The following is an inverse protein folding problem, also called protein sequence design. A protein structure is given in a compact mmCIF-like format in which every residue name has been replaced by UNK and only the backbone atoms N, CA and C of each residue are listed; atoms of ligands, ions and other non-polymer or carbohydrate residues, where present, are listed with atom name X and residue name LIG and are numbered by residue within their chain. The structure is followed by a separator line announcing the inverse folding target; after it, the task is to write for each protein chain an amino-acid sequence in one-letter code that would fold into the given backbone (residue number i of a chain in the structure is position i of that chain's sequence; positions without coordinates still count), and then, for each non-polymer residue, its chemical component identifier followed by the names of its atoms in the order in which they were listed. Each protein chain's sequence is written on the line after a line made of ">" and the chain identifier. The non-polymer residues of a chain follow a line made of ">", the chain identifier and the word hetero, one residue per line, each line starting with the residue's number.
data_IF_846215551291
#
_entry.id   IF_846215551291
#
_cell.length_a   1.000
_cell.length_b   1.000
_cell.length_c   1.000
_cell.angle_alpha   90.00
_cell.angle_beta   90.00
_cell.angle_gamma   90.00
#
_symmetry.space_group_name_H-M   'P 1'
#
loop_
_entity.id
_entity.type
_entity.pdbx_description
1 polymer ?
#
# COMPACT_ATOMS: atom_id res chain seq x y z
N UNK A 1 -3.91 54.03 -25.97
CA UNK A 1 -4.68 52.14 -25.25
C UNK A 1 -6.09 52.56 -25.24
N UNK A 2 -7.12 51.72 -26.16
CA UNK A 2 -8.39 51.80 -26.05
C UNK A 2 -8.91 51.67 -24.80
N UNK A 3 -8.90 52.73 -23.64
CA UNK A 3 -9.71 52.29 -22.85
C UNK A 3 -11.11 51.28 -22.48
N UNK A 4 -11.75 52.01 -23.32
CA UNK A 4 -13.57 52.07 -24.20
C UNK A 4 -14.16 50.50 -23.83
N UNK A 5 -13.18 49.26 -24.75
CA UNK A 5 -13.29 47.82 -24.67
C UNK A 5 -13.31 47.37 -22.99
N UNK A 6 -12.51 47.92 -22.58
CA UNK A 6 -11.67 47.46 -21.40
C UNK A 6 -12.83 47.64 -20.11
N UNK A 7 -13.46 48.85 -20.52
CA UNK A 7 -14.81 49.36 -19.38
C UNK A 7 -15.89 48.35 -19.37
N UNK A 8 -15.93 48.64 -20.85
CA UNK A 8 -17.68 47.77 -21.49
C UNK A 8 -17.46 46.19 -20.78
N UNK A 9 -16.14 45.24 -21.39
CA UNK A 9 -15.56 43.71 -20.90
C UNK A 9 -15.96 43.65 -19.25
N UNK A 10 -15.20 45.01 -18.45
CA UNK A 10 -15.72 44.52 -17.03
C UNK A 10 -17.22 45.50 -16.42
N UNK A 11 -17.91 45.56 -17.36
CA UNK A 11 -19.07 46.12 -16.54
C UNK A 11 -20.00 44.79 -17.36
N UNK A 12 -20.04 43.61 -18.24
CA UNK A 12 -20.24 43.06 -18.98
C UNK A 12 -20.22 41.77 -18.10
N UNK A 13 -19.05 41.93 -17.49
CA UNK A 13 -18.75 40.08 -16.71
C UNK A 13 -18.95 40.62 -14.86
N UNK A 14 -19.07 42.24 -14.61
CA UNK A 14 -19.95 42.37 -13.58
C UNK A 14 -21.58 42.53 -13.46
N UNK A 15 -21.94 42.90 -14.59
CA UNK A 15 -23.55 42.34 -14.62
C UNK A 15 -23.70 40.89 -14.46
N UNK A 16 -23.05 39.54 -15.67
CA UNK A 16 -23.08 38.17 -15.27
C UNK A 16 -22.73 37.55 -13.67
N UNK A 17 -21.90 38.60 -12.90
CA UNK A 17 -22.04 38.24 -11.21
C UNK A 17 -23.23 38.13 -10.76
N UNK A 18 -23.94 39.78 -10.86
CA UNK A 18 -24.74 39.79 -9.79
C UNK A 18 -26.46 39.19 -10.97
N UNK A 19 -26.19 38.88 -11.90
CA UNK A 19 -26.85 38.04 -12.49
C UNK A 19 -27.24 36.36 -11.72
N UNK A 20 -25.67 36.02 -11.65
CA UNK A 20 -25.51 34.73 -11.24
C UNK A 20 -25.73 34.76 -9.71
N UNK A 21 -25.48 35.85 -9.09
CA UNK A 21 -25.90 35.96 -7.28
C UNK A 21 -27.24 35.90 -7.42
N UNK A 22 -27.79 36.66 -8.00
CA UNK A 22 -29.55 36.59 -7.56
C UNK A 22 -30.69 35.47 -8.29
N UNK A 23 -29.72 34.60 -9.55
CA UNK A 23 -30.24 33.54 -9.85
C UNK A 23 -29.84 32.17 -8.86
N UNK A 24 -28.97 32.55 -7.97
CA UNK A 24 -28.35 31.38 -7.12
C UNK A 24 -29.32 31.11 -5.93
N UNK A 25 -29.94 30.40 -5.52
CA UNK A 25 -30.98 29.58 -4.41
C UNK A 25 -30.30 30.39 -3.08
N UNK A 26 -30.25 31.46 -2.53
CA UNK A 26 -29.91 32.07 -1.23
C UNK A 26 -30.39 30.97 0.01
N UNK A 27 -29.89 29.17 -0.25
CA UNK A 27 -30.02 28.33 1.01
C UNK A 27 -28.92 28.42 2.19
N UNK A 28 -28.54 29.63 2.53
CA UNK A 28 -27.47 29.66 3.48
C UNK A 28 -28.22 29.29 5.09
N UNK A 29 -28.34 28.45 5.13
CA UNK A 29 -29.53 28.02 6.37
C UNK A 29 -28.84 26.48 6.63
N UNK A 30 -28.93 26.28 7.81
CA UNK A 30 -28.28 24.94 8.31
C UNK A 30 -29.18 24.05 7.85
N UNK A 31 -28.66 23.03 6.87
CA UNK A 31 -29.29 21.64 6.44
C UNK A 31 -30.19 21.23 7.52
N UNK A 32 -31.85 21.03 7.90
CA UNK A 32 -32.27 20.61 8.66
C UNK A 32 -32.02 18.88 8.92
N UNK A 33 -31.30 18.26 9.88
CA UNK A 33 -30.55 17.26 10.28
C UNK A 33 -32.00 16.41 9.90
N UNK A 34 -31.92 15.18 8.82
CA UNK A 34 -33.69 14.37 8.84
C UNK A 34 -33.94 13.77 9.80
N UNK A 35 -34.98 14.71 9.73
CA UNK A 35 -35.91 14.01 10.93
C UNK A 35 -36.00 12.05 10.99
N UNK A 36 -35.13 11.70 11.81
CA UNK A 36 -35.22 10.45 12.08
C UNK A 36 -36.09 9.67 13.09
N UNK A 37 -37.55 9.93 12.78
CA UNK A 37 -38.22 9.27 13.14
C UNK A 37 -38.57 7.95 13.66
N UNK A 38 -37.88 7.90 15.20
CA UNK A 38 -37.48 6.28 15.75
C UNK A 38 -38.75 5.65 15.50
N UNK A 39 -38.52 4.55 14.34
CA UNK A 39 -39.27 3.19 14.40
C UNK A 39 -39.15 2.84 15.75
N UNK A 40 -39.92 2.48 16.47
CA UNK A 40 -40.67 1.32 17.09
C UNK A 40 -40.08 0.10 17.15
N UNK A 41 -38.85 -0.36 17.86
CA UNK A 41 -38.32 -1.52 17.39
C UNK A 41 -39.84 -2.35 18.34
N UNK A 42 -40.36 -3.30 17.14
CA UNK A 42 -41.37 -4.25 17.55
C UNK A 42 -40.87 -5.53 17.54
N UNK A 43 -40.17 -5.98 18.16
CA UNK A 43 -39.75 -7.45 19.12
C UNK A 43 -40.57 -8.35 18.92
N UNK A 44 -40.33 -8.90 18.00
CA UNK A 44 -41.68 -10.26 17.79
C UNK A 44 -40.52 -11.31 18.88
N UNK A 45 -41.27 -11.54 19.96
CA UNK A 45 -40.91 -12.97 20.44
C UNK A 45 -41.35 -13.89 20.00
N UNK A 46 -40.64 -14.73 19.34
CA UNK A 46 -40.84 -15.83 19.06
C UNK A 46 -40.63 -17.01 19.74
N UNK A 47 -42.01 -17.58 20.58
CA UNK A 47 -42.27 -18.66 21.36
C UNK A 47 -41.74 -19.69 20.77
N UNK A 48 -40.39 -20.55 20.89
CA UNK A 48 -39.86 -21.34 20.55
C UNK A 48 -40.97 -22.63 21.19
N UNK A 49 -41.82 -23.14 20.50
CA UNK A 49 -42.41 -24.51 21.18
C UNK A 49 -41.80 -25.55 21.07
N UNK A 50 -41.51 -26.01 22.36
CA UNK A 50 -40.48 -27.07 22.46
C UNK A 50 -40.66 -28.48 21.49
N UNK A 51 -39.87 -29.01 21.16
CA UNK A 51 -39.97 -29.90 20.07
C UNK A 51 -39.99 -31.27 21.47
N UNK A 52 -41.01 -31.83 21.47
CA UNK A 52 -41.40 -33.44 22.12
C UNK A 52 -40.02 -34.17 21.66
N UNK A 53 -39.97 -34.64 23.06
CA UNK A 53 -38.85 -35.50 22.83
C UNK A 53 -39.51 -36.97 22.34
N UNK A 54 -38.81 -37.29 21.34
CA UNK A 54 -39.02 -39.03 20.76
C UNK A 54 -38.00 -39.85 21.36
N UNK A 55 -38.75 -40.35 22.26
CA UNK A 55 -38.43 -41.59 23.47
C UNK A 55 -37.87 -42.41 21.77
N UNK A 56 -36.58 -43.06 22.23
CA UNK A 56 -35.82 -44.23 21.34
C UNK A 56 -36.62 -45.65 20.82
N UNK A 57 -36.64 -45.38 19.77
CA UNK A 57 -37.15 -47.08 19.49
C UNK A 57 -36.60 -48.15 18.76
N UNK A 58 -36.94 -49.49 19.75
CA UNK A 58 -35.93 -50.71 19.71
C UNK A 58 -35.96 -51.31 18.23
N UNK A 59 -34.68 -51.90 16.99
CA UNK A 59 -34.13 -52.16 16.33
C UNK A 59 -34.82 -53.71 16.39
N UNK A 60 -35.36 -54.04 15.29
CA UNK A 60 -35.69 -55.37 14.62
C UNK A 60 -35.23 -55.54 12.90
N UNK A 61 -34.84 -56.81 12.26
CA UNK A 61 -33.82 -57.64 12.14
C UNK A 61 -33.26 -57.80 10.69
N UNK A 62 -32.05 -58.24 10.57
CA UNK A 62 -31.12 -58.58 9.17
C UNK A 62 -32.19 -59.62 8.86
N UNK A 63 -32.20 -59.65 7.68
CA UNK A 63 -31.59 -60.06 6.20
C UNK A 63 -32.46 -60.62 4.98
N UNK A 64 -32.08 -60.81 3.68
CA UNK A 64 -30.94 -60.79 2.73
C UNK A 64 -31.17 -60.97 1.70
N UNK A 65 -29.75 -60.77 0.98
CA UNK A 65 -29.81 -60.00 -0.29
C UNK A 65 -30.52 -60.61 -1.71
N UNK A 66 -30.35 -59.85 -2.74
CA UNK A 66 -30.10 -60.52 -3.87
C UNK A 66 -29.36 -59.90 -4.16
N UNK A 67 -28.27 -60.27 -5.87
CA UNK A 67 -27.16 -59.76 -6.52
C UNK A 67 -28.33 -59.53 -7.93
N UNK A 68 -27.62 -58.17 -8.26
CA UNK A 68 -27.36 -58.87 -10.05
C UNK A 68 -26.88 -57.41 -10.85
N UNK A 69 -26.07 -57.98 -11.88
CA UNK A 69 -25.24 -57.78 -12.58
C UNK A 69 -25.16 -56.66 -13.15
N UNK A 70 -23.88 -55.96 -13.87
CA UNK A 70 -24.18 -54.78 -14.44
C UNK A 70 -24.48 -54.78 -16.34
N UNK A 71 -24.48 -53.68 -16.48
CA UNK A 71 -24.87 -53.45 -17.92
C UNK A 71 -24.34 -52.16 -18.30
N UNK A 72 -23.52 -52.47 -19.63
CA UNK A 72 -23.04 -51.02 -20.01
C UNK A 72 -23.60 -50.47 -20.87
N UNK A 73 -23.60 -49.37 -21.09
CA UNK A 73 -23.47 -48.23 -22.17
C UNK A 73 -24.25 -46.81 -22.15
N UNK A 74 -22.78 -46.29 -22.80
CA UNK A 74 -23.22 -44.81 -23.51
C UNK A 74 -22.56 -43.34 -23.12
N UNK A 75 -21.93 -42.62 -23.70
CA UNK A 75 -22.02 -41.70 -23.91
C UNK A 75 -22.70 -41.03 -24.55
N UNK A 76 -22.98 -39.39 -24.33
CA UNK A 76 -23.86 -38.34 -25.44
C UNK A 76 -22.27 -37.16 -25.47
N UNK A 77 -22.10 -36.76 -26.78
CA UNK A 77 -21.73 -35.81 -26.98
C UNK A 77 -21.95 -34.42 -26.03
N UNK A 78 -20.67 -33.45 -26.44
CA UNK A 78 -21.43 -31.61 -26.14
C UNK A 78 -21.65 -30.90 -26.94
N UNK A 79 -22.52 -29.93 -26.15
CA UNK A 79 -22.85 -28.77 -27.25
C UNK A 79 -22.29 -28.08 -27.73
N UNK A 80 -22.38 -27.39 -29.01
CA UNK A 80 -21.53 -26.22 -29.73
C UNK A 80 -23.01 -25.64 -29.69
N UNK A 81 -22.65 -24.05 -28.92
CA UNK A 81 -23.55 -22.80 -29.75
C UNK A 81 -22.72 -21.67 -29.60
N UNK A 82 -22.73 -20.86 -30.78
CA UNK A 82 -21.48 -20.08 -31.24
C UNK A 82 -22.04 -18.49 -30.73
N UNK A 83 -21.61 -17.48 -30.41
CA UNK A 83 -21.65 -16.22 -30.82
C UNK A 83 -21.39 -15.39 -31.26
N UNK A 84 -21.01 -14.92 -32.55
CA UNK A 84 -20.29 -13.53 -33.12
C UNK A 84 -21.07 -12.41 -33.03
N UNK A 85 -20.03 -11.73 -32.39
CA UNK A 85 -19.90 -9.79 -33.22
C UNK A 85 -18.89 -9.29 -32.21
N UNK A 86 -18.86 -8.20 -32.87
CA UNK A 86 -17.49 -7.72 -33.86
C UNK A 86 -16.09 -7.13 -32.81
N UNK A 87 -14.90 -7.29 -33.43
CA UNK A 87 -13.58 -6.80 -33.04
C UNK A 87 -13.99 -4.87 -33.20
N UNK A 88 -13.90 -4.66 -31.99
CA UNK A 88 -13.44 -3.20 -32.09
C UNK A 88 -11.90 -2.89 -31.62
N UNK A 89 -11.49 -2.61 -32.46
CA UNK A 89 -9.62 -1.97 -32.58
C UNK A 89 -9.81 -1.01 -31.67
N UNK A 90 -8.90 -1.73 -30.29
CA UNK A 90 -8.59 -0.03 -29.04
C UNK A 90 -7.25 0.89 -30.17
N UNK A 91 -7.57 1.93 -30.24
CA UNK A 91 -6.40 2.89 -30.42
C UNK A 91 -5.07 2.78 -29.28
N UNK A 92 -4.05 2.34 -30.10
CA UNK A 92 -2.68 2.81 -29.56
C UNK A 92 -2.82 3.62 -28.47
N UNK A 93 -2.30 3.30 -26.91
CA UNK A 93 -1.74 4.11 -25.87
C UNK A 93 -0.45 4.99 -26.45
N UNK A 94 -0.99 5.70 -27.06
CA UNK A 94 0.43 7.07 -26.99
C UNK A 94 1.03 6.78 -25.82
N UNK A 95 2.48 6.39 -25.95
CA UNK A 95 3.25 6.11 -24.62
C UNK A 95 4.11 7.65 -25.46
N UNK A 96 4.13 8.45 -23.95
CA UNK A 96 5.59 9.06 -24.19
C UNK A 96 6.72 8.30 -24.38
N UNK A 97 7.42 7.90 -24.95
CA UNK A 97 8.58 7.90 -25.54
C UNK A 97 9.76 8.64 -24.76
N UNK A 98 10.70 8.04 -23.87
CA UNK A 98 11.79 7.74 -23.89
C UNK A 98 13.26 8.79 -24.91
N UNK A 99 14.18 8.74 -23.77
CA UNK A 99 15.53 8.61 -24.39
C UNK A 99 16.36 8.21 -22.98
N UNK A 100 17.36 7.37 -22.40
CA UNK A 100 18.39 6.54 -23.78
C UNK A 100 18.57 5.46 -23.88
N UNK A 101 18.68 5.00 -25.02
CA UNK A 101 19.30 3.79 -25.66
C UNK A 101 21.03 3.96 -25.04
N UNK A 102 21.96 2.79 -24.75
CA UNK A 102 23.22 2.91 -24.93
C UNK A 102 23.31 1.67 -25.53
N UNK A 103 23.52 1.14 -26.86
CA UNK A 103 24.19 0.02 -27.88
C UNK A 103 25.39 -0.35 -26.92
N UNK A 104 25.94 -1.36 -26.76
CA UNK A 104 27.12 -1.45 -27.29
C UNK A 104 27.46 -2.46 -28.56
N UNK A 105 28.01 -2.11 -30.00
CA UNK A 105 28.34 -2.53 -31.00
C UNK A 105 29.15 -4.41 -30.51
N UNK A 106 28.45 -5.12 -31.14
CA UNK A 106 29.12 -6.33 -31.72
C UNK A 106 30.37 -6.13 -32.50
N UNK A 107 31.51 -6.72 -32.36
CA UNK A 107 32.93 -7.32 -32.72
C UNK A 107 33.68 -7.98 -32.51
N UNK A 108 34.48 -8.76 -32.74
CA UNK A 108 34.04 -10.33 -33.12
C UNK A 108 35.23 -11.29 -32.44
N UNK A 109 34.90 -13.02 -32.72
CA UNK A 109 35.69 -13.86 -32.02
C UNK A 109 36.86 -14.11 -32.46
N UNK A 110 37.87 -13.76 -31.43
CA UNK A 110 39.17 -14.57 -31.88
C UNK A 110 39.42 -15.65 -31.18
N UNK A 111 39.56 -16.82 -31.78
CA UNK A 111 40.16 -18.46 -31.18
C UNK A 111 41.77 -18.35 -30.94
N UNK A 112 41.63 -18.30 -29.84
CA UNK A 112 43.52 -19.67 -29.10
C UNK A 112 43.15 -19.66 -27.87
N UNK A 113 43.57 -20.91 -27.42
CA UNK A 113 43.40 -21.74 -25.92
C UNK A 113 44.30 -21.61 -24.72
N UNK A 114 43.67 -21.82 -23.82
CA UNK A 114 44.70 -22.47 -22.79
C UNK A 114 44.26 -22.16 -21.41
N UNK A 115 44.09 -23.34 -20.47
CA UNK A 115 44.92 -23.34 -19.31
C UNK A 115 44.06 -22.77 -17.81
N UNK A 116 42.80 -24.12 -17.28
CA UNK A 116 42.28 -23.22 -16.25
C UNK A 116 43.41 -23.09 -15.35
N UNK A 117 42.52 -22.75 -14.34
CA UNK A 117 43.33 -22.60 -12.81
C UNK A 117 41.98 -22.73 -12.24
N UNK A 118 42.09 -23.90 -11.01
CA UNK A 118 41.36 -24.45 -10.59
C UNK A 118 40.84 -22.97 -8.80
N UNK A 119 40.61 -21.99 -9.26
CA UNK A 119 39.91 -21.32 -7.86
C UNK A 119 38.95 -22.25 -7.05
N UNK A 120 39.52 -22.53 -5.60
CA UNK A 120 38.75 -23.27 -4.93
C UNK A 120 37.20 -22.11 -4.63
N UNK A 121 36.00 -22.52 -4.65
CA UNK A 121 34.84 -22.52 -4.08
C UNK A 121 34.85 -21.93 -3.06
N UNK A 122 34.65 -20.27 -3.13
CA UNK A 122 34.22 -20.23 -1.75
C UNK A 122 32.81 -20.30 -1.55
N UNK A 123 32.75 -20.92 -0.45
CA UNK A 123 30.94 -20.77 -0.30
C UNK A 123 30.72 -19.66 0.26
N UNK A 124 29.67 -18.60 -0.23
CA UNK A 124 29.01 -17.63 0.43
C UNK A 124 28.85 -18.13 1.73
N UNK A 125 29.66 -17.52 2.80
CA UNK A 125 29.02 -18.05 4.51
C UNK A 125 27.63 -17.16 4.23
N UNK A 126 26.85 -18.41 4.83
CA UNK A 126 25.31 -18.29 5.31
C UNK A 126 25.39 -16.89 6.59
N UNK A 127 25.22 -15.72 6.45
CA UNK A 127 25.49 -15.01 7.97
C UNK A 127 24.14 -15.74 8.91
N UNK A 128 24.44 -15.85 9.85
CA UNK A 128 24.21 -16.91 11.14
C UNK A 128 22.85 -16.56 11.13
N UNK A 129 22.45 -17.87 11.63
CA UNK A 129 20.70 -17.49 11.80
C UNK A 129 20.91 -17.58 13.15
N UNK A 130 20.04 -17.12 13.54
CA UNK A 130 20.10 -17.08 15.66
C UNK A 130 20.08 -15.28 16.39
N UNK A 131 19.99 -14.47 15.65
CA UNK A 131 19.84 -13.20 16.20
C UNK A 131 18.66 -12.87 16.06
N UNK A 132 17.88 -13.43 17.21
CA UNK A 132 16.38 -12.61 17.27
C UNK A 132 16.31 -10.95 17.52
N UNK A 133 15.92 -10.15 16.90
CA UNK A 133 16.54 -9.00 16.92
C UNK A 133 14.65 -8.39 17.72
N UNK A 134 15.24 -7.44 18.68
CA UNK A 134 14.13 -7.12 19.72
C UNK A 134 12.68 -6.35 18.96
N UNK A 135 11.68 -6.54 18.88
CA UNK A 135 10.82 -5.68 18.10
C UNK A 135 9.66 -5.40 18.92
N UNK A 136 9.31 -4.57 18.78
CA UNK A 136 7.81 -4.01 19.77
C UNK A 136 7.10 -3.55 18.18
N UNK A 137 6.21 -4.11 18.41
CA UNK A 137 4.71 -3.31 16.88
C UNK A 137 3.86 -2.92 17.65
N UNK A 138 3.67 -1.31 17.35
CA UNK A 138 2.66 -0.35 17.96
C UNK A 138 1.06 -1.33 18.04
N UNK A 139 0.37 -0.65 18.48
CA UNK A 139 -0.84 -0.87 18.77
C UNK A 139 -1.93 -0.48 17.80
N UNK A 140 -2.87 -1.03 17.50
CA UNK A 140 -3.55 -0.38 15.91
C UNK A 140 -4.04 1.47 16.64
N UNK A 141 -3.93 2.07 15.51
CA UNK A 141 -4.23 3.53 15.17
C UNK A 141 -4.49 4.40 13.94
N UNK A 142 -4.91 5.14 14.14
CA UNK A 142 -4.81 6.30 13.07
C UNK A 142 -4.17 7.51 12.79
N UNK A 143 -3.63 8.03 12.32
CA UNK A 143 -2.66 8.84 12.16
C UNK A 143 -3.47 9.95 11.26
N UNK A 144 -3.36 11.16 11.30
CA UNK A 144 -3.83 12.00 10.74
C UNK A 144 -2.51 13.08 10.39
N UNK A 145 -2.24 13.51 9.14
CA UNK A 145 -1.30 14.38 8.63
C UNK A 145 -2.17 15.06 7.41
N UNK A 146 -0.99 16.77 8.15
CA UNK A 146 -1.39 17.99 6.92
C UNK A 146 -0.17 17.66 5.68
N UNK A 147 -0.35 17.47 5.24
CA UNK A 147 0.74 17.21 3.64
C UNK A 147 0.71 18.56 3.20
N UNK A 148 2.43 18.67 2.44
CA UNK A 148 2.74 19.41 1.84
C UNK A 148 3.45 18.80 0.48
N UNK A 149 3.40 19.40 -0.84
CA UNK A 149 4.34 18.60 -1.79
C UNK A 149 4.37 20.02 -2.82
N UNK A 150 5.61 19.57 -3.67
CA UNK A 150 5.84 20.24 -4.99
C UNK A 150 5.49 19.24 -6.57
N UNK A 151 4.91 19.79 -7.34
CA UNK A 151 4.86 18.28 -8.44
C UNK A 151 4.97 19.28 -9.98
N UNK A 152 6.21 19.56 -10.12
CA UNK A 152 6.47 20.37 -11.60
C UNK A 152 6.31 21.98 -11.35
N UNK A 153 6.96 22.08 -10.49
CA UNK A 153 6.94 23.00 -9.88
C UNK A 153 5.73 24.17 -9.46
N UNK A 154 5.13 23.33 -9.02
CA UNK A 154 3.39 24.06 -8.32
C UNK A 154 3.45 23.06 -7.18
N UNK A 155 3.67 23.90 -5.82
CA UNK A 155 3.04 23.91 -4.49
C UNK A 155 1.58 23.51 -4.12
N UNK A 156 1.22 22.14 -3.44
CA UNK A 156 0.10 21.71 -3.10
C UNK A 156 0.08 21.63 -1.97
N UNK A 157 -1.33 21.69 -1.22
CA UNK A 157 -1.36 20.63 0.40
C UNK A 157 -2.67 20.11 0.06
N UNK A 158 -2.64 18.86 0.73
CA UNK A 158 -3.31 17.85 1.14
C UNK A 158 -3.52 17.10 2.51
N UNK A 159 -4.68 16.46 2.78
CA UNK A 159 -4.76 15.74 4.00
C UNK A 159 -4.55 14.37 3.50
N UNK A 160 -3.71 13.72 4.66
CA UNK A 160 -3.22 12.21 4.32
C UNK A 160 -3.91 11.69 5.74
N UNK A 161 -3.71 10.09 5.73
CA UNK A 161 -4.22 9.02 6.94
C UNK A 161 -3.77 7.83 6.75
N UNK A 162 -3.28 7.69 7.92
CA UNK A 162 -2.52 6.17 7.78
C UNK A 162 -3.68 5.55 9.26
N UNK A 163 -4.08 4.27 8.42
CA UNK A 163 -4.97 3.31 9.32
C UNK A 163 -4.34 2.12 9.38
N UNK A 164 -3.58 1.83 10.82
CA UNK A 164 -2.99 0.67 11.71
C UNK A 164 -3.93 0.11 12.12
N UNK A 165 -3.98 -0.89 11.59
CA UNK A 165 -4.66 -2.52 12.50
C UNK A 165 -3.83 -3.70 12.58
N UNK A 166 -3.92 -4.11 13.72
CA UNK A 166 -3.23 -5.09 13.73
C UNK A 166 -3.88 -5.67 15.24
N UNK A 167 -3.96 -7.79 15.49
CA UNK A 167 -4.38 -8.23 16.31
C UNK A 167 -3.45 -9.47 17.20
N UNK A 168 -2.03 -9.19 16.82
CA UNK A 168 -0.90 -9.62 17.20
C UNK A 168 -0.51 -10.95 16.42
N UNK A 169 -1.25 -11.49 15.05
CA UNK A 169 -1.05 -12.53 14.47
C UNK A 169 -0.99 -11.83 12.99
N UNK A 170 -1.60 -10.41 12.63
CA UNK A 170 -1.93 -10.37 11.24
C UNK A 170 -2.04 -8.73 11.23
N UNK A 171 -2.17 -7.82 10.31
CA UNK A 171 -1.91 -6.63 9.96
C UNK A 171 -2.47 -5.88 8.49
N UNK A 172 -3.38 -5.04 9.04
CA UNK A 172 -3.64 -4.52 7.96
C UNK A 172 -3.09 -2.90 7.83
N UNK A 173 -1.91 -2.21 7.28
CA UNK A 173 -1.95 -0.86 6.85
C UNK A 173 -2.40 -0.38 5.64
N UNK A 174 -2.73 1.25 6.04
CA UNK A 174 -3.68 1.68 4.56
C UNK A 174 -2.93 3.46 4.66
N UNK A 175 -2.89 3.64 3.73
CA UNK A 175 -2.07 5.09 3.71
C UNK A 175 -2.61 5.69 2.94
N UNK A 176 -3.86 6.77 2.79
CA UNK A 176 -4.54 7.51 1.76
C UNK A 176 -4.44 8.94 1.79
N UNK A 177 -4.52 9.63 0.64
CA UNK A 177 -4.07 10.80 0.57
C UNK A 177 -5.01 11.60 -0.31
N UNK A 178 -6.12 12.77 -0.42
CA UNK A 178 -6.82 13.32 -0.91
C UNK A 178 -6.94 15.23 -0.74
N UNK A 179 -7.09 15.60 -1.90
CA UNK A 179 -7.46 16.91 -2.55
C UNK A 179 -7.72 17.04 -3.05
N UNK A 180 -9.04 18.13 -2.83
CA UNK A 180 -9.87 19.00 -3.66
C UNK A 180 -8.96 19.20 -5.43
N UNK A 181 -9.39 18.56 -6.58
CA UNK A 181 -9.13 18.96 -7.82
C UNK A 181 -7.77 18.00 -8.17
N UNK A 182 -7.10 17.62 -7.17
CA UNK A 182 -5.95 16.99 -7.35
C UNK A 182 -6.31 15.27 -7.38
N UNK A 183 -7.32 14.48 -6.88
CA UNK A 183 -7.77 13.34 -6.22
C UNK A 183 -7.44 13.07 -5.40
N UNK A 184 -7.28 11.48 -5.23
CA UNK A 184 -6.99 10.81 -4.36
C UNK A 184 -5.70 9.68 -4.83
N UNK A 185 -5.10 9.38 -3.74
CA UNK A 185 -3.77 8.31 -3.90
C UNK A 185 -4.06 7.69 -2.91
N UNK A 186 -4.33 6.71 -2.52
CA UNK A 186 -3.98 5.17 -1.53
C UNK A 186 -3.08 4.38 -1.79
N UNK A 187 -2.29 4.04 -0.79
CA UNK A 187 -1.53 2.58 -0.48
C UNK A 187 -1.83 1.90 1.03
N UNK A 188 -1.77 0.32 0.59
CA UNK A 188 -2.01 -0.52 1.54
C UNK A 188 -0.89 -1.42 1.56
N UNK A 189 -1.06 -1.98 2.75
CA UNK A 189 -0.05 -3.34 2.78
C UNK A 189 -1.01 -4.09 4.01
N UNK A 190 -1.24 -5.50 3.53
CA UNK A 190 -1.41 -6.40 4.49
C UNK A 190 -0.61 -7.74 4.85
N UNK A 191 -0.96 -8.23 5.51
CA UNK A 191 0.20 -9.34 6.02
C UNK A 191 0.37 -10.32 7.62
N UNK A 192 1.38 -11.03 7.62
CA UNK A 192 1.38 -11.74 9.23
C UNK A 192 2.12 -10.73 10.03
N UNK A 193 2.15 -11.35 11.19
CA UNK A 193 3.12 -10.96 12.48
C UNK A 193 4.00 -11.65 12.65
N UNK A 194 5.42 -11.87 12.28
CA UNK A 194 6.60 -12.97 12.72
C UNK A 194 7.20 -12.53 13.88
N UNK A 195 7.74 -13.18 14.18
CA UNK A 195 9.30 -12.87 15.45
C UNK A 195 10.21 -12.16 14.57
N UNK A 196 10.09 -11.92 13.11
CA UNK A 196 11.03 -10.87 12.53
C UNK A 196 10.08 -9.86 12.15
N UNK A 197 9.30 -9.42 12.81
CA UNK A 197 8.33 -8.76 12.39
C UNK A 197 7.13 -8.69 11.58
N UNK A 198 6.79 -7.62 10.66
CA UNK A 198 5.95 -7.41 9.64
C UNK A 198 6.27 -8.57 8.61
N UNK A 199 5.65 -9.65 7.64
CA UNK A 199 5.49 -10.27 6.69
C UNK A 199 4.95 -9.78 5.68
N UNK A 200 4.53 -9.08 5.07
CA UNK A 200 3.59 -8.78 4.03
C UNK A 200 3.38 -9.81 3.40
N UNK A 201 2.19 -10.40 2.78
CA UNK A 201 1.58 -11.15 1.59
C UNK A 201 0.72 -10.40 0.16
N UNK A 202 0.49 -9.04 0.65
CA UNK A 202 -0.23 -7.93 -0.60
C UNK A 202 0.41 -6.75 -0.11
N UNK A 203 1.27 -5.81 -1.13
CA UNK A 203 0.94 -4.53 -1.09
C UNK A 203 -0.19 -4.15 -2.49
N UNK A 204 -0.57 -3.17 -1.94
CA UNK A 204 -1.33 -2.06 -3.18
C UNK A 204 -1.24 -0.62 -3.31
N UNK A 205 -0.96 -0.14 -4.95
CA UNK A 205 -0.70 1.11 -4.85
C UNK A 205 -2.17 1.98 -5.74
N UNK A 206 -2.77 2.52 -5.30
CA UNK A 206 -3.83 3.03 -6.30
C UNK A 206 -3.92 4.87 -6.37
N UNK A 207 -3.96 4.66 -7.40
CA UNK A 207 -3.99 6.29 -8.08
C UNK A 207 -4.70 6.06 -9.49
N UNK A 208 -4.25 6.41 -10.37
CA UNK A 208 -5.23 6.67 -11.62
C UNK A 208 -5.03 5.24 -12.26
N UNK A 209 -4.19 4.46 -11.98
CA UNK A 209 -4.34 2.80 -11.80
C UNK A 209 -3.66 1.77 -10.38
N UNK A 210 -4.15 0.68 -10.55
CA UNK A 210 -4.02 0.16 -9.49
C UNK A 210 -2.80 -1.00 -9.64
N UNK A 211 -1.73 -1.21 -8.25
CA UNK A 211 -0.70 -1.71 -8.84
C UNK A 211 -0.48 -2.65 -7.73
N UNK A 212 -0.35 -4.02 -8.04
CA UNK A 212 0.11 -5.03 -6.48
C UNK A 212 1.23 -5.44 -6.43
N UNK A 213 2.07 -5.51 -5.51
CA UNK A 213 2.84 -6.84 -5.22
C UNK A 213 2.55 -7.83 -4.35
N UNK A 214 2.79 -9.21 -4.88
CA UNK A 214 2.27 -10.17 -3.93
C UNK A 214 3.64 -11.08 -3.76
N UNK A 215 3.81 -11.04 -1.82
CA UNK A 215 4.74 -11.81 -1.10
C UNK A 215 4.12 -13.18 -0.98
N UNK A 216 5.50 -14.23 -2.13
CA UNK A 216 4.84 -15.74 -2.40
C UNK A 216 6.23 -16.30 -1.58
N UNK A 217 5.91 -16.22 -0.15
CA UNK A 217 7.17 -16.66 0.73
C UNK A 217 7.65 -18.37 0.16
N UNK A 218 6.32 -19.05 0.53
CA UNK A 218 6.31 -20.32 -0.15
C UNK A 218 6.90 -21.18 -1.66
N UNK A 219 6.83 -19.95 -2.70
CA UNK A 219 7.36 -19.74 -4.13
C UNK A 219 8.89 -19.29 -3.79
N UNK A 220 9.61 -18.59 -2.57
CA UNK A 220 11.08 -18.04 -2.60
C UNK A 220 10.58 -16.27 -3.94
N UNK A 221 9.47 -16.11 -3.89
CA UNK A 221 9.05 -14.78 -5.13
C UNK A 221 8.29 -13.88 -4.36
N UNK A 222 8.19 -12.60 -5.56
CA UNK A 222 7.60 -11.79 -5.42
C UNK A 222 7.06 -11.11 -6.62
N UNK A 223 5.60 -11.22 -6.77
CA UNK A 223 5.23 -11.34 -8.24
C UNK A 223 4.56 -9.92 -8.30
N UNK A 224 4.43 -9.09 -9.30
CA UNK A 224 3.98 -7.75 -9.89
C UNK A 224 2.99 -7.45 -10.71
N UNK A 225 1.94 -7.26 -10.23
CA UNK A 225 0.39 -7.17 -11.19
C UNK A 225 0.71 -5.83 -12.47
N UNK A 226 1.80 -5.67 -12.62
CA UNK A 226 2.53 -4.55 -13.56
C UNK A 226 3.22 -5.38 -15.00
N UNK A 227 3.10 -6.74 -14.70
CA UNK A 227 4.24 -7.77 -15.54
C UNK A 227 5.06 -7.39 -16.08
N UNK A 228 5.82 -6.92 -14.74
CA UNK A 228 7.10 -7.06 -15.04
C UNK A 228 7.83 -7.83 -14.07
N UNK A 229 9.53 -8.15 -14.56
CA UNK A 229 10.02 -9.49 -14.29
C UNK A 229 9.92 -9.59 -12.44
N UNK A 230 9.15 -10.98 -11.77
CA UNK A 230 9.10 -11.03 -10.85
C UNK A 230 10.58 -11.05 -9.65
N UNK A 231 10.09 -10.75 -8.47
CA UNK A 231 11.94 -9.99 -7.90
C UNK A 231 12.22 -11.46 -6.24
N UNK A 232 12.90 -12.07 -6.12
CA UNK A 232 13.21 -12.90 -5.16
C UNK A 232 13.08 -12.47 -4.02
N UNK A 233 12.22 -13.56 -3.09
CA UNK A 233 11.31 -13.13 -1.75
C UNK A 233 12.76 -13.45 -0.74
N UNK A 234 12.94 -12.18 0.15
CA UNK A 234 13.72 -12.62 1.29
C UNK A 234 13.17 -12.71 2.49
N UNK A 235 13.54 -13.41 3.64
CA UNK A 235 13.38 -13.27 5.20
C UNK A 235 13.33 -11.84 5.33
N UNK A 236 12.18 -11.12 5.86
CA UNK A 236 12.07 -9.80 6.44
C UNK A 236 11.83 -8.83 5.29
N UNK A 237 11.78 -9.40 4.03
CA UNK A 237 11.01 -7.99 3.35
C UNK A 237 9.78 -7.36 3.26
N UNK A 238 9.95 -6.66 3.30
CA UNK A 238 8.85 -5.27 3.31
C UNK A 238 8.15 -4.68 1.87
N UNK A 239 7.54 -4.01 1.92
CA UNK A 239 7.01 -2.96 0.92
C UNK A 239 7.10 -1.61 1.37
N UNK A 240 6.86 -0.57 0.61
CA UNK A 240 7.03 0.75 0.19
C UNK A 240 6.27 0.95 1.31
N UNK A 241 4.93 0.67 2.15
CA UNK A 241 4.30 0.92 3.35
C UNK A 241 5.00 0.01 4.16
N UNK A 242 4.95 -0.80 4.76
CA UNK A 242 5.52 -1.69 6.14
C UNK A 242 6.71 -1.88 6.63
N UNK A 243 7.41 -1.02 5.34
CA UNK A 243 8.87 -0.43 5.70
C UNK A 243 9.05 0.61 7.26
N UNK A 244 8.35 1.61 6.97
CA UNK A 244 8.21 2.71 7.89
C UNK A 244 7.74 2.00 9.17
N UNK A 245 6.74 1.25 8.84
CA UNK A 245 5.89 0.44 10.14
C UNK A 245 6.80 -0.64 11.29
N UNK A 246 7.67 -1.08 10.15
CA UNK A 246 9.03 -2.32 10.49
C UNK A 246 9.89 -1.39 10.93
N UNK A 247 10.30 -0.73 10.06
CA UNK A 247 11.44 0.51 11.21
C UNK A 247 11.04 1.36 12.36
N UNK A 248 9.95 1.52 12.58
CA UNK A 248 9.57 2.29 14.16
C UNK A 248 9.51 0.92 14.95
N UNK A 249 9.32 -0.47 14.58
CA UNK A 249 8.78 -1.19 15.74
C UNK A 249 10.11 -1.93 15.92
N UNK A 250 11.37 -1.86 15.24
CA UNK A 250 12.49 -2.62 15.28
C UNK A 250 13.22 -0.85 16.63
N UNK A 251 13.24 0.25 16.38
CA UNK A 251 13.87 1.26 17.10
C UNK A 251 12.86 0.92 18.39
N UNK A 252 11.73 0.64 18.27
CA UNK A 252 10.81 0.15 19.43
C UNK A 252 11.21 -0.84 20.72
N UNK A 253 11.01 -1.91 19.98
CA UNK A 253 12.10 -2.67 20.36
C UNK A 253 13.56 -3.11 20.97
N UNK A 254 14.14 -2.34 20.98
CA UNK A 254 15.63 -2.17 21.04
C UNK A 254 16.27 -1.06 20.86
N UNK A 255 16.10 0.70 21.59
CA UNK A 255 16.08 1.65 20.94
C UNK A 255 18.27 1.29 20.95
N UNK A 256 18.90 0.96 22.35
CA UNK A 256 19.98 0.67 22.56
C UNK A 256 20.98 0.45 21.42
N UNK A 257 20.08 -0.68 20.52
CA UNK A 257 20.60 -0.97 19.35
C UNK A 257 20.86 -0.17 18.23
N UNK A 258 20.23 0.84 18.25
CA UNK A 258 20.05 1.96 17.23
C UNK A 258 21.06 3.19 17.55
N UNK A 259 21.99 3.47 17.82
CA UNK A 259 22.25 4.62 17.84
C UNK A 259 22.86 5.38 16.21
N UNK A 260 22.96 6.72 16.90
CA UNK A 260 23.39 7.98 15.50
C UNK A 260 24.43 7.14 14.80
N UNK A 261 23.99 7.39 13.38
CA UNK A 261 25.26 6.43 12.15
C UNK A 261 24.63 5.20 11.81
N UNK A 262 24.29 4.52 12.96
CA UNK A 262 23.47 3.03 12.35
C UNK A 262 22.65 2.65 11.25
N UNK A 263 23.05 2.02 10.66
CA UNK A 263 22.35 1.62 9.42
C UNK A 263 21.53 0.37 9.23
N UNK A 264 20.33 0.78 9.09
CA UNK A 264 19.27 -0.55 8.74
C UNK A 264 18.98 -0.84 7.14
N UNK A 265 19.19 -1.97 6.99
CA UNK A 265 18.60 -2.38 5.38
C UNK A 265 17.82 -3.44 5.54
N UNK A 266 16.51 -2.91 4.22
CA UNK A 266 15.32 -3.83 4.70
C UNK A 266 15.23 -4.66 3.07
N UNK A 267 15.45 -5.16 2.91
CA UNK A 267 14.71 -5.11 1.27
C UNK A 267 13.01 -5.23 1.05
N UNK A 268 12.96 -4.22 0.06
CA UNK A 268 11.93 -3.37 -0.30
C UNK A 268 10.97 -3.37 -1.34
N UNK A 269 9.91 -4.04 -1.34
CA UNK A 269 9.05 -3.86 -2.53
C UNK A 269 8.57 -3.03 -2.88
N UNK A 270 8.20 -2.10 -3.97
CA UNK A 270 7.48 -0.83 -5.10
C UNK A 270 6.48 -2.06 -5.92
N UNK A 271 5.62 -1.09 -6.70
CA UNK A 271 4.57 -1.50 -7.34
C UNK A 271 4.72 -2.24 -8.60
N UNK A 272 6.46 -2.90 -8.68
CA UNK A 272 6.76 -3.48 -10.09
C UNK A 272 8.50 -3.58 -9.47
N UNK A 273 9.26 -3.65 -8.72
CA UNK A 273 10.49 -3.61 -8.20
C UNK A 273 10.18 -3.97 -7.14
N UNK A 274 11.55 -4.92 -6.62
CA UNK A 274 12.02 -4.50 -5.16
C UNK A 274 13.80 -4.69 -5.21
N UNK A 275 13.97 -3.77 -4.16
CA UNK A 275 15.41 -3.08 -3.96
C UNK A 275 15.32 -3.06 -2.41
N UNK A 276 16.96 -3.12 -1.93
CA UNK A 276 17.58 -2.86 -0.97
C UNK A 276 17.49 -1.79 -0.37
N UNK A 277 16.76 -1.24 0.82
CA UNK A 277 16.57 0.20 1.26
C UNK A 277 17.35 0.28 2.53
N UNK A 278 18.35 1.00 2.24
CA UNK A 278 19.43 1.25 3.61
C UNK A 278 19.09 2.20 3.77
N UNK A 279 18.75 2.71 5.62
CA UNK A 279 18.56 4.15 6.22
C UNK A 279 19.55 4.20 7.56
N UNK A 280 20.06 5.44 7.08
CA UNK A 280 20.90 5.82 8.41
C UNK A 280 19.74 6.40 9.66
N UNK A 281 20.60 5.94 10.85
CA UNK A 281 19.70 7.18 11.90
C UNK A 281 20.48 8.17 12.00
N UNK A 282 19.75 9.15 12.45
CA UNK A 282 20.64 10.35 12.58
C UNK A 282 20.35 10.57 13.93
N UNK A 283 20.71 12.43 14.55
CA UNK A 283 20.12 12.62 15.66
C UNK A 283 18.86 13.13 16.19
N UNK A 284 17.88 12.71 17.07
CA UNK A 284 17.31 12.95 17.86
C UNK A 284 17.16 14.84 17.78
N UNK A 285 15.73 15.36 17.33
CA UNK A 285 15.49 16.15 17.13
C UNK A 285 13.89 16.97 17.16
N UNK A 286 13.92 17.89 17.79
CA UNK A 286 12.59 18.49 18.02
C UNK A 286 11.73 19.05 17.01
N UNK A 287 10.73 18.17 16.73
CA UNK A 287 9.92 18.79 15.39
C UNK A 287 8.90 19.85 15.95
N UNK A 288 8.74 20.83 15.52
CA UNK A 288 6.95 21.61 15.87
C UNK A 288 6.31 21.00 14.77
N UNK A 289 5.23 20.48 14.71
CA UNK A 289 3.72 19.54 13.99
C UNK A 289 2.66 20.65 14.33
N UNK A 290 1.81 20.32 13.53
CA UNK A 290 0.21 20.40 13.60
C UNK A 290 -0.06 20.05 14.88
N UNK A 291 0.70 18.73 15.11
CA UNK A 291 0.22 18.11 16.50
C UNK A 291 0.72 18.44 17.74
N UNK A 292 1.23 19.20 17.70
CA UNK A 292 2.53 20.17 18.74
C UNK A 292 3.85 19.84 18.36
N UNK A 293 4.68 20.09 20.15
CA UNK A 293 6.35 19.83 19.81
C UNK A 293 6.28 18.28 19.92
N UNK A 294 7.42 17.52 19.45
CA UNK A 294 7.36 16.34 19.50
C UNK A 294 9.07 15.65 19.65
N UNK A 295 9.89 15.53 20.38
CA UNK A 295 10.96 14.85 20.03
C UNK A 295 11.31 13.61 19.53
N UNK A 296 11.89 13.56 17.94
CA UNK A 296 11.88 12.09 17.27
C UNK A 296 13.11 11.73 16.30
N UNK A 297 13.34 10.61 16.35
CA UNK A 297 14.61 9.81 16.13
C UNK A 297 14.46 9.85 14.44
N UNK A 298 14.98 10.78 13.36
CA UNK A 298 15.11 10.74 11.89
C UNK A 298 15.81 9.70 11.55
N UNK A 299 15.34 8.72 10.78
CA UNK A 299 16.02 8.12 9.49
C UNK A 299 15.67 8.43 8.41
N UNK A 300 16.96 8.23 7.81
CA UNK A 300 17.21 8.94 5.96
C UNK A 300 17.54 7.69 5.05
N UNK A 301 17.18 7.49 3.94
CA UNK A 301 17.39 6.58 3.06
C UNK A 301 18.39 7.94 1.97
N UNK A 302 19.29 7.69 1.28
CA UNK A 302 19.89 8.45 0.63
C UNK A 302 19.70 7.72 -0.97
N UNK A 303 19.59 8.56 -2.30
CA UNK A 303 19.90 7.84 -3.25
C UNK A 303 20.82 6.98 -3.27
N UNK A 304 21.24 6.10 -4.18
CA UNK A 304 21.98 5.25 -4.36
C UNK A 304 22.79 4.91 -5.66
N UNK A 305 21.24 5.34 -6.87
CA UNK A 305 21.46 4.84 -7.96
C UNK A 305 20.89 6.33 -8.53
N UNK A 306 21.02 6.22 -10.18
CA UNK A 306 20.28 7.96 -10.48
C UNK A 306 18.67 7.13 -10.24
N UNK A 307 17.84 7.81 -10.64
CA UNK A 307 16.48 8.04 -10.48
C UNK A 307 16.04 7.75 -8.88
N UNK A 308 16.67 7.43 -7.91
CA UNK A 308 16.01 7.14 -6.40
C UNK A 308 15.94 8.13 -5.77
N UNK A 309 14.63 7.76 -4.76
CA UNK A 309 14.24 8.97 -4.34
C UNK A 309 15.43 8.89 -2.88
N UNK A 310 14.89 10.54 -2.20
CA UNK A 310 15.61 10.80 -0.90
C UNK A 310 14.02 10.37 -0.27
N UNK A 311 14.64 9.44 0.82
CA UNK A 311 13.63 9.31 2.14
C UNK A 311 13.75 9.40 3.74
N UNK A 312 13.20 10.27 4.18
CA UNK A 312 13.36 10.62 5.44
C UNK A 312 11.78 10.52 6.11
N UNK A 313 12.62 9.86 7.24
CA UNK A 313 11.22 9.51 8.01
C UNK A 313 11.61 10.06 9.58
N UNK A 314 10.40 10.31 10.47
CA UNK A 314 10.64 10.69 11.97
C UNK A 314 9.76 9.73 12.64
N UNK A 315 9.93 9.33 13.61
CA UNK A 315 9.70 8.34 14.73
C UNK A 315 9.65 9.06 16.15
N UNK A 316 8.21 8.69 16.97
CA UNK A 316 8.01 9.72 17.73
C UNK A 316 8.39 8.50 19.05
N UNK A 317 9.57 8.66 20.04
CA UNK A 317 9.85 7.65 21.19
C UNK A 317 8.70 7.86 22.09
N UNK A 318 8.11 9.10 22.27
CA UNK A 318 6.93 8.87 23.04
C UNK A 318 5.45 8.80 22.54
N UNK A 319 5.29 8.43 21.28
CA UNK A 319 4.38 8.09 20.39
C UNK A 319 4.84 6.31 20.68
N UNK A 320 5.39 5.33 21.13
CA UNK A 320 5.93 3.89 20.72
C UNK A 320 6.62 4.51 19.32
N UNK A 321 6.78 5.03 19.15
CA UNK A 321 8.35 5.13 17.61
C UNK A 321 7.31 5.51 16.26
N UNK A 322 5.89 5.82 16.71
CA UNK A 322 4.95 6.13 15.80
C UNK A 322 5.84 6.90 14.71
N UNK A 323 5.27 6.82 13.41
CA UNK A 323 5.85 7.83 12.41
C UNK A 323 4.71 9.18 12.63
N UNK A 324 5.72 10.30 12.87
CA UNK A 324 5.43 11.35 13.38
C UNK A 324 5.64 11.99 11.99
N UNK A 325 6.73 11.90 11.33
CA UNK A 325 6.12 12.75 10.28
C UNK A 325 7.22 11.82 9.02
N UNK A 326 7.41 12.25 7.67
CA UNK A 326 7.69 11.76 6.59
C UNK A 326 7.96 13.00 5.13
N UNK A 327 9.08 12.53 4.69
CA UNK A 327 9.45 13.26 3.74
C UNK A 327 10.15 12.65 2.55
N UNK A 328 9.09 12.62 1.23
CA UNK A 328 9.78 11.79 -0.39
C UNK A 328 10.03 12.48 -1.04
N UNK A 329 11.58 12.80 -1.37
CA UNK A 329 11.45 13.63 -2.37
C UNK A 329 12.62 13.06 -3.44
N UNK A 330 11.74 13.22 -4.40
CA UNK A 330 12.05 12.87 -5.91
C UNK A 330 13.29 12.89 -6.84
N UNK A 331 14.10 12.53 -7.86
CA UNK A 331 15.16 13.32 -8.37
C UNK A 331 15.50 14.48 -8.91
N UNK A 332 13.93 14.66 -9.43
CA UNK A 332 13.50 16.54 -10.15
C UNK A 332 13.42 17.45 -8.90
N UNK A 333 13.34 16.77 -7.82
CA UNK A 333 13.16 17.98 -6.60
C UNK A 333 11.42 18.01 -6.18
N UNK A 334 11.33 17.35 -6.70
CA UNK A 334 9.39 17.07 -6.64
C UNK A 334 9.54 16.61 -5.18
N UNK A 335 8.58 16.48 -4.33
CA UNK A 335 8.89 16.39 -2.77
C UNK A 335 6.94 15.77 -1.82
N UNK A 336 6.92 15.35 -1.45
CA UNK A 336 6.12 15.32 -0.17
C UNK A 336 6.54 15.41 1.01
N UNK A 337 6.08 16.13 1.98
CA UNK A 337 6.31 15.91 3.61
C UNK A 337 4.86 16.05 3.89
N UNK A 338 4.70 14.78 4.82
CA UNK A 338 3.50 14.42 5.39
C UNK A 338 4.02 14.62 7.48
N UNK A 339 3.43 15.76 7.92
CA UNK A 339 3.75 15.58 9.43
C UNK A 339 2.19 15.46 9.92
N UNK A 340 2.66 15.58 11.08
CA UNK A 340 1.14 14.72 12.06
C UNK A 340 0.60 15.60 12.52
N UNK A 341 -0.94 15.29 12.24
CA UNK A 341 -1.91 16.29 12.92
C UNK A 341 -2.80 15.94 14.02
N UNK A 342 -2.79 14.75 13.96
CA UNK A 342 -3.57 13.94 14.97
C UNK A 342 -3.51 12.76 15.22
N UNK A 343 -3.64 11.69 16.10
CA UNK A 343 -3.48 10.69 16.89
C UNK A 343 -4.82 10.37 17.01
N UNK A 344 -5.66 8.88 16.24
CA UNK A 344 -7.24 8.72 16.69
C UNK A 344 -7.26 7.11 17.20
N UNK A 345 -8.08 6.88 17.89
CA UNK A 345 -8.25 5.17 17.91
C UNK A 345 -8.76 5.08 16.48
N UNK A 346 -8.47 3.54 16.32
CA UNK A 346 -8.63 2.80 14.73
C UNK A 346 -10.32 2.65 14.67
#
# INVERSE_FOLDING_TARGET
>A
MPAKPLIVLTSLVGLAHVLLLQAAPLEWGAVPAPQVTPRAFITRTLEIKPAAVTTPSTPPPATPTVRRAPAKTRAPAPPAQQNTAPALVPPTPIAPELIANATPDTIPVADTPSTTPSIPAAQPESPLAGASTALTIPGSVRLKYAMTGRSKNMDYSAFAELSWLQDGQSYDAKMSASAFLIGSRSMSSSGRITADGLAPTRFLDKYRSERAAHFEADKGKISFSANTPDAPWLRGAQDRLSVFLQLGSLLAGDPASYPVGSKVSLYTAGPREADTWTFTVEAEETLSLPAGEVAAVKLTRKPQRDYDQTVEIWFAPSMEYLPVRSRITQQNGDFIDQQLRATEKP
#
